data_IF_561205980890
#
_entry.id   IF_561205980890
#
_cell.length_a   1.000
_cell.length_b   1.000
_cell.length_c   1.000
_cell.angle_alpha   90.00
_cell.angle_beta   90.00
_cell.angle_gamma   90.00
#
_symmetry.space_group_name_H-M   'P 1'
#
loop_
_entity.id
_entity.type
_entity.pdbx_description
1 polymer ?
#
# COMPACT_ATOMS: atom_id res chain seq x y z
N UNK A 1 79.04 -34.02 30.14
CA UNK A 1 78.57 -32.24 30.38
C UNK A 1 77.96 -32.49 29.27
N UNK A 2 76.20 -32.92 29.64
CA UNK A 2 75.35 -31.88 30.73
C UNK A 2 74.07 -31.01 29.50
N UNK A 3 73.35 -31.00 29.79
CA UNK A 3 71.85 -29.99 29.49
C UNK A 3 71.47 -30.13 27.53
N UNK A 4 70.48 -30.79 27.58
CA UNK A 4 68.90 -30.27 28.24
C UNK A 4 68.45 -29.58 26.84
N UNK A 5 67.46 -29.96 26.60
CA UNK A 5 65.82 -29.17 25.94
C UNK A 5 65.42 -27.75 25.71
N UNK A 6 65.14 -27.66 24.70
CA UNK A 6 64.31 -26.16 24.28
C UNK A 6 63.23 -26.42 22.97
N UNK A 7 62.08 -26.32 23.15
CA UNK A 7 61.08 -26.64 22.49
C UNK A 7 61.21 -25.18 20.81
N UNK A 8 60.91 -25.40 19.95
CA UNK A 8 60.33 -24.37 19.14
C UNK A 8 59.35 -25.24 18.44
N UNK A 9 58.19 -24.83 18.28
CA UNK A 9 56.84 -25.02 18.19
C UNK A 9 56.75 -24.67 16.85
N UNK A 10 56.49 -25.08 15.37
CA UNK A 10 56.52 -24.49 14.21
C UNK A 10 55.30 -25.50 13.61
N UNK A 11 53.63 -24.46 14.33
CA UNK A 11 52.66 -24.92 13.50
C UNK A 11 53.03 -23.93 11.75
N UNK A 12 52.67 -24.97 10.81
CA UNK A 12 52.63 -24.43 9.76
C UNK A 12 50.96 -24.39 8.98
N UNK A 13 50.80 -23.25 9.11
CA UNK A 13 49.48 -22.63 8.41
C UNK A 13 49.50 -22.94 7.10
N UNK A 14 48.90 -24.24 6.61
CA UNK A 14 48.74 -24.39 5.42
C UNK A 14 46.56 -24.02 5.24
N UNK A 15 46.56 -22.69 5.43
CA UNK A 15 45.24 -22.26 5.21
C UNK A 15 45.16 -22.87 3.82
N UNK A 16 44.39 -23.84 2.88
CA UNK A 16 43.85 -24.06 1.64
C UNK A 16 42.89 -23.03 1.72
N UNK A 17 42.90 -22.32 0.48
CA UNK A 17 41.78 -21.36 -0.06
C UNK A 17 40.25 -22.47 -0.22
N UNK A 18 40.07 -22.65 1.06
CA UNK A 18 38.45 -23.18 0.98
C UNK A 18 37.62 -22.44 0.18
N UNK A 19 37.80 -21.64 -1.00
CA UNK A 19 36.39 -21.99 -2.07
C UNK A 19 35.79 -22.49 -1.81
N UNK A 20 34.93 -22.00 -0.53
CA UNK A 20 33.41 -22.60 -0.53
C UNK A 20 32.52 -22.27 -1.88
N UNK A 21 32.75 -23.23 -2.54
CA UNK A 21 31.31 -23.52 -3.90
C UNK A 21 29.96 -24.14 -2.98
N UNK A 22 29.79 -22.70 -2.37
CA UNK A 22 28.67 -22.67 -1.61
C UNK A 22 27.42 -23.14 -2.98
N UNK A 23 27.47 -24.34 -3.34
CA UNK A 23 25.86 -24.59 -3.74
C UNK A 23 24.62 -24.50 -3.89
N UNK A 24 24.10 -23.04 -4.07
CA UNK A 24 23.47 -22.72 -4.26
C UNK A 24 22.58 -22.87 -5.71
N UNK A 25 21.86 -24.37 -5.58
CA UNK A 25 20.82 -25.00 -6.74
C UNK A 25 19.73 -23.50 -6.92
N UNK A 26 19.70 -23.02 -8.03
CA UNK A 26 19.26 -22.28 -9.05
C UNK A 26 17.76 -23.31 -9.09
N UNK A 27 16.86 -22.84 -7.94
CA UNK A 27 15.43 -23.12 -7.42
C UNK A 27 14.48 -22.01 -8.31
N UNK A 28 14.81 -22.64 -9.64
CA UNK A 28 13.32 -22.06 -10.64
C UNK A 28 12.96 -21.12 -9.89
N UNK A 29 12.53 -19.63 -9.91
CA UNK A 29 11.31 -19.01 -10.17
C UNK A 29 10.23 -19.14 -10.25
N UNK A 30 9.63 -19.65 -9.51
CA UNK A 30 7.83 -20.00 -10.12
C UNK A 30 7.29 -18.24 -10.31
N UNK A 31 7.85 -17.79 -11.78
CA UNK A 31 7.13 -16.19 -12.41
C UNK A 31 5.70 -17.25 -12.74
N UNK A 32 4.74 -16.24 -12.66
CA UNK A 32 3.54 -16.81 -13.75
C UNK A 32 3.83 -16.62 -14.61
N UNK A 33 4.30 -18.50 -15.24
CA UNK A 33 4.39 -18.43 -16.82
C UNK A 33 3.09 -18.74 -17.90
N UNK A 34 2.44 -17.79 -17.21
CA UNK A 34 0.90 -17.12 -18.17
C UNK A 34 0.59 -16.17 -18.10
N UNK A 35 0.44 -14.82 -18.53
CA UNK A 35 -0.04 -13.94 -18.12
C UNK A 35 -1.25 -14.01 -17.80
N UNK A 36 -1.94 -13.83 -16.22
CA UNK A 36 -3.72 -14.03 -16.02
C UNK A 36 -4.08 -13.33 -17.09
N UNK A 37 -5.23 -13.48 -17.46
CA UNK A 37 -6.48 -13.52 -18.39
C UNK A 37 -6.64 -12.08 -17.85
N UNK A 38 -6.34 -10.98 -18.22
CA UNK A 38 -6.62 -9.34 -17.63
C UNK A 38 -7.49 -8.83 -19.34
N UNK A 39 -8.47 -7.96 -18.46
CA UNK A 39 -9.67 -7.30 -19.50
C UNK A 39 -9.72 -5.90 -19.04
N UNK A 40 -10.30 -5.00 -19.58
CA UNK A 40 -10.97 -4.05 -18.94
C UNK A 40 -12.20 -3.77 -20.03
N UNK A 41 -13.06 -3.38 -19.31
CA UNK A 41 -14.64 -3.31 -19.94
C UNK A 41 -14.68 -1.72 -19.86
N UNK A 42 -15.52 -0.83 -20.43
CA UNK A 42 -15.63 0.18 -20.29
C UNK A 42 -16.95 0.53 -20.61
N UNK A 43 -17.77 1.20 -19.29
CA UNK A 43 -18.87 1.90 -19.55
C UNK A 43 -19.28 3.09 -19.94
N UNK A 44 -20.50 3.62 -19.45
CA UNK A 44 -20.86 4.88 -19.86
C UNK A 44 -19.76 6.36 -18.70
N UNK A 45 -20.12 5.34 -17.26
CA UNK A 45 -18.87 6.40 -16.25
C UNK A 45 -18.63 5.46 -15.60
N UNK A 46 -18.23 4.29 -15.76
CA UNK A 46 -17.11 3.59 -15.54
C UNK A 46 -15.87 2.45 -16.65
N UNK A 47 -15.09 2.17 -15.52
CA UNK A 47 -14.95 0.70 -16.55
C UNK A 47 -14.44 -0.17 -15.06
N UNK A 48 -14.48 -1.39 -15.90
CA UNK A 48 -14.10 -2.71 -15.01
C UNK A 48 -12.88 -3.18 -15.50
N UNK A 49 -11.45 -3.19 -14.50
CA UNK A 49 -11.26 -4.32 -15.01
C UNK A 49 -10.82 -5.48 -14.62
N UNK A 50 -10.61 -6.73 -15.22
CA UNK A 50 -10.86 -7.89 -14.47
C UNK A 50 -9.53 -8.16 -14.66
N UNK A 51 -9.24 -9.48 -13.75
CA UNK A 51 -7.95 -10.32 -13.51
C UNK A 51 -8.17 -11.11 -13.27
N UNK A 52 -8.10 -12.24 -13.76
CA UNK A 52 -8.68 -14.01 -13.75
C UNK A 52 -9.00 -14.50 -15.20
N UNK A 53 -9.40 -16.24 -14.69
CA UNK A 53 -9.57 -17.07 -13.69
C UNK A 53 -7.45 -16.97 -13.30
N UNK A 54 -7.50 -17.29 -11.82
CA UNK A 54 -6.14 -17.37 -11.23
C UNK A 54 -6.38 -18.59 -10.41
N UNK A 55 -5.47 -19.56 -10.19
CA UNK A 55 -5.28 -20.60 -8.93
C UNK A 55 -4.29 -19.83 -7.81
N UNK A 56 -4.56 -20.39 -7.07
CA UNK A 56 -4.16 -19.44 -5.16
C UNK A 56 -3.93 -21.09 -4.72
N UNK A 57 -2.15 -21.13 -4.24
CA UNK A 57 -1.73 -20.33 -4.07
C UNK A 57 -0.96 -19.63 -5.29
N UNK A 58 -0.81 -18.11 -5.40
CA UNK A 58 0.13 -17.73 -5.97
C UNK A 58 1.34 -17.98 -5.67
N UNK A 59 2.34 -18.78 -5.78
CA UNK A 59 4.10 -18.94 -5.31
C UNK A 59 4.46 -17.78 -5.07
N UNK A 60 4.84 -17.35 -3.92
CA UNK A 60 5.44 -16.00 -3.78
C UNK A 60 6.73 -16.68 -3.06
N UNK A 61 7.84 -17.19 -3.77
CA UNK A 61 9.42 -17.88 -2.39
C UNK A 61 9.88 -16.29 -2.02
N UNK A 62 10.83 -16.43 -1.56
CA UNK A 62 11.63 -15.92 -1.01
C UNK A 62 12.62 -14.40 -2.30
N UNK A 63 11.61 -14.27 -3.47
CA UNK A 63 12.12 -13.29 -4.26
C UNK A 63 11.33 -12.34 -4.62
N UNK A 64 11.51 -11.04 -5.05
CA UNK A 64 10.75 -9.93 -4.94
C UNK A 64 9.44 -10.64 -5.38
N UNK A 65 8.42 -9.82 -4.94
CA UNK A 65 6.46 -10.02 -4.81
C UNK A 65 6.14 -9.16 -6.26
N UNK A 66 7.27 -8.08 -6.74
CA UNK A 66 6.83 -7.46 -8.50
C UNK A 66 6.93 -8.74 -9.21
N UNK A 67 7.78 -9.52 -9.30
CA UNK A 67 7.57 -10.67 -10.61
C UNK A 67 6.03 -11.20 -10.73
N UNK A 68 5.49 -11.73 -9.43
CA UNK A 68 4.40 -12.73 -9.35
C UNK A 68 3.48 -11.86 -9.81
N UNK A 69 3.05 -10.98 -9.42
CA UNK A 69 2.03 -10.34 -9.20
C UNK A 69 1.49 -9.96 -10.52
N UNK A 70 -0.15 -9.98 -10.83
CA UNK A 70 -0.42 -9.43 -12.23
C UNK A 70 -0.54 -8.40 -12.82
N UNK A 71 -0.37 -7.87 -13.49
CA UNK A 71 -0.42 -6.76 -13.94
C UNK A 71 -1.37 -6.25 -15.06
N UNK A 72 -1.53 -5.11 -15.25
CA UNK A 72 -2.42 -4.92 -16.86
C UNK A 72 -1.61 -3.57 -17.04
N UNK A 73 -1.39 -3.27 -17.80
CA UNK A 73 -1.25 -1.76 -18.90
C UNK A 73 -2.42 -1.45 -19.68
N UNK A 74 -2.83 -0.20 -19.45
CA UNK A 74 -4.07 0.60 -20.23
C UNK A 74 -4.02 1.89 -20.35
N UNK A 75 -4.60 2.76 -21.19
CA UNK A 75 -5.04 3.58 -21.50
C UNK A 75 -6.06 4.27 -21.53
N UNK A 76 -7.07 5.33 -20.77
CA UNK A 76 -8.62 5.67 -20.93
C UNK A 76 -8.68 6.57 -22.39
N UNK A 77 -9.97 5.87 -23.31
CA UNK A 77 -10.39 6.22 -24.22
C UNK A 77 -10.30 8.07 -25.09
N UNK A 78 -10.62 8.55 -23.63
CA UNK A 78 -10.67 10.06 -23.78
C UNK A 78 -10.12 10.41 -22.23
N UNK A 79 -10.60 11.90 -21.67
CA UNK A 79 -10.10 12.16 -20.44
C UNK A 79 -10.83 12.17 -19.74
N UNK A 80 -10.63 11.95 -18.59
CA UNK A 80 -12.00 12.01 -17.14
C UNK A 80 -11.68 12.17 -15.94
N UNK A 81 -12.33 12.41 -15.36
CA UNK A 81 -12.25 12.32 -13.62
C UNK A 81 -12.98 11.17 -13.01
N UNK A 82 -11.96 10.54 -12.04
CA UNK A 82 -12.18 9.61 -11.07
C UNK A 82 -12.64 10.14 -9.99
N UNK A 83 -14.36 9.74 -10.02
CA UNK A 83 -14.60 9.74 -8.36
C UNK A 83 -14.84 8.72 -7.67
N UNK A 84 -13.88 7.78 -7.44
CA UNK A 84 -14.21 6.64 -6.64
C UNK A 84 -13.85 5.51 -7.48
N UNK A 85 -14.27 4.41 -6.64
CA UNK A 85 -13.59 3.33 -7.22
C UNK A 85 -14.02 1.71 -6.21
N UNK A 86 -14.09 0.56 -6.63
CA UNK A 86 -14.26 -0.78 -5.95
C UNK A 86 -13.45 -2.26 -6.26
N UNK A 87 -12.96 -2.54 -5.24
CA UNK A 87 -12.05 -3.92 -5.72
C UNK A 87 -13.12 -4.90 -4.97
N UNK A 88 -13.33 -5.63 -6.16
CA UNK A 88 -13.93 -7.24 -5.36
C UNK A 88 -13.45 -8.98 -6.14
N UNK A 89 -13.10 -9.38 -4.99
CA UNK A 89 -13.08 -10.94 -5.42
C UNK A 89 -13.98 -11.85 -5.21
N UNK A 90 -14.11 -12.95 -6.40
CA UNK A 90 -15.10 -14.09 -6.29
C UNK A 90 -14.09 -15.14 -7.04
N UNK A 91 -14.93 -16.42 -7.23
CA UNK A 91 -14.57 -17.29 -7.91
C UNK A 91 -15.18 -17.02 -9.23
N UNK A 92 -15.09 -17.79 -10.36
CA UNK A 92 -15.38 -17.75 -11.99
C UNK A 92 -17.03 -18.32 -11.99
N UNK A 93 -16.96 -18.93 -11.11
CA UNK A 93 -18.87 -19.04 -10.81
C UNK A 93 -20.04 -17.78 -9.66
N UNK A 94 -19.06 -16.74 -9.71
CA UNK A 94 -19.31 -15.67 -8.97
C UNK A 94 -19.76 -16.00 -7.56
N UNK A 95 -18.96 -16.79 -6.73
CA UNK A 95 -18.92 -16.93 -5.30
C UNK A 95 -17.91 -15.88 -4.97
N UNK A 96 -18.55 -14.76 -3.99
CA UNK A 96 -17.25 -14.52 -3.39
C UNK A 96 -16.18 -14.43 -2.27
N UNK A 97 -15.26 -14.10 -2.46
CA UNK A 97 -13.72 -14.74 -1.44
C UNK A 97 -14.16 -13.77 -0.06
N UNK A 98 -13.36 -14.15 0.89
CA UNK A 98 -12.99 -13.31 1.85
C UNK A 98 -12.20 -12.02 1.46
N UNK A 99 -12.04 -11.22 2.36
CA UNK A 99 -11.52 -9.99 1.70
C UNK A 99 -9.96 -10.56 1.90
N UNK A 100 -9.40 -11.19 2.70
CA UNK A 100 -8.39 -10.81 3.53
C UNK A 100 -7.41 -12.60 2.05
N UNK A 101 -7.78 -12.66 1.14
CA UNK A 101 -7.36 -13.40 -0.17
C UNK A 101 -6.54 -12.08 -1.12
N UNK A 102 -6.81 -10.76 -0.66
CA UNK A 102 -6.96 -9.86 -1.62
C UNK A 102 -5.11 -8.82 -0.73
N UNK A 103 -4.08 -9.24 -1.13
CA UNK A 103 -2.71 -8.16 0.01
C UNK A 103 -3.19 -6.91 -0.82
N UNK A 104 -3.24 -6.81 -1.91
CA UNK A 104 -3.22 -5.39 -2.80
C UNK A 104 -4.14 -5.41 -4.06
N UNK A 105 -4.51 -4.58 -4.50
CA UNK A 105 -4.94 -4.15 -5.40
C UNK A 105 -4.82 -2.53 -5.80
N UNK A 106 -3.24 -2.08 -6.65
CA UNK A 106 -3.08 -1.18 -6.84
C UNK A 106 -2.76 -0.48 -8.20
N UNK A 107 -3.86 1.29 -8.32
CA UNK A 107 -3.11 1.72 -9.50
C UNK A 107 -2.40 3.11 -9.77
N UNK A 108 -1.25 2.38 -10.61
CA UNK A 108 -0.70 3.59 -10.76
C UNK A 108 -0.67 4.21 -11.95
N UNK A 109 -0.09 5.23 -12.49
CA UNK A 109 -0.35 6.15 -13.54
C UNK A 109 1.25 6.21 -14.03
N UNK A 110 1.90 5.66 -14.83
CA UNK A 110 3.38 5.54 -15.05
C UNK A 110 3.88 7.18 -15.90
N UNK A 111 2.77 7.65 -16.20
CA UNK A 111 3.41 9.14 -16.75
C UNK A 111 3.46 10.56 -15.72
N UNK A 112 2.77 9.95 -14.69
CA UNK A 112 3.06 11.14 -13.22
C UNK A 112 4.23 10.48 -11.95
N UNK A 113 5.04 11.10 -11.49
CA UNK A 113 5.78 11.55 -10.69
C UNK A 113 4.67 10.85 -9.06
N UNK A 114 5.00 9.91 -8.42
CA UNK A 114 4.79 9.78 -7.00
C UNK A 114 5.76 11.09 -6.07
N UNK A 115 4.83 12.04 -5.48
CA UNK A 115 5.36 12.71 -4.94
C UNK A 115 5.71 12.34 -3.55
N UNK A 116 5.36 11.08 -3.18
CA UNK A 116 5.75 10.65 -2.05
C UNK A 116 7.57 9.77 -1.66
N UNK A 117 7.36 9.16 -3.19
CA UNK A 117 8.31 8.44 -3.51
C UNK A 117 9.29 8.66 -4.72
N UNK A 118 10.21 10.01 -4.76
CA UNK A 118 10.76 10.56 -6.23
C UNK A 118 11.32 9.30 -6.73
N UNK A 119 11.50 9.45 -8.11
CA UNK A 119 12.21 8.30 -9.16
C UNK A 119 10.53 7.17 -8.88
N UNK A 120 9.61 7.33 -8.68
CA UNK A 120 8.63 6.15 -9.13
C UNK A 120 7.33 7.07 -9.51
N UNK A 121 6.43 6.09 -10.16
CA UNK A 121 5.21 6.29 -10.53
C UNK A 121 4.41 6.94 -9.37
N UNK A 122 3.27 7.51 -10.23
CA UNK A 122 1.93 8.07 -8.87
C UNK A 122 1.14 6.97 -8.57
N UNK A 123 0.96 6.88 -7.27
CA UNK A 123 -0.25 5.74 -7.01
C UNK A 123 -1.37 6.60 -6.38
N UNK A 124 -2.06 6.08 -7.57
CA UNK A 124 -3.30 6.96 -7.68
C UNK A 124 -4.76 6.42 -7.16
N UNK A 125 -5.02 5.32 -6.52
CA UNK A 125 -5.82 4.70 -6.17
C UNK A 125 -5.43 3.10 -5.67
N UNK A 126 -6.16 2.74 -4.70
CA UNK A 126 -6.10 1.18 -4.67
C UNK A 126 -7.03 0.89 -3.37
N UNK A 127 -7.01 -0.59 -3.21
CA UNK A 127 -7.42 -1.32 -2.26
C UNK A 127 -6.05 -2.52 -1.93
N UNK A 128 -5.92 -2.70 -0.23
CA UNK A 128 -5.66 -4.32 0.15
C UNK A 128 -6.87 -5.08 0.75
N UNK A 129 -7.03 -5.31 1.86
CA UNK A 129 -8.18 -6.62 2.57
C UNK A 129 -9.38 -5.71 2.82
N UNK A 130 -8.91 -3.79 3.21
CA UNK A 130 -9.99 -3.34 3.38
C UNK A 130 -11.13 -3.15 2.48
N UNK A 131 -10.81 -3.79 1.10
CA UNK A 131 -11.50 -3.81 -0.02
C UNK A 131 -12.93 -2.81 -0.13
N UNK A 132 -12.80 -1.35 0.68
CA UNK A 132 -13.87 -0.70 0.97
C UNK A 132 -14.26 0.25 -0.46
N UNK A 133 -15.48 0.35 -0.34
CA UNK A 133 -15.90 0.82 -1.63
C UNK A 133 -15.74 3.15 -1.14
N UNK A 134 -14.74 2.96 -2.29
CA UNK A 134 -14.30 4.45 -2.50
C UNK A 134 -15.28 5.87 -3.01
N UNK A 135 -15.66 6.38 -2.61
CA UNK A 135 -16.57 7.73 -3.13
C UNK A 135 -15.87 9.35 -3.08
N UNK A 136 -15.57 9.87 -3.32
CA UNK A 136 -14.64 11.29 -3.09
C UNK A 136 -16.17 12.07 -2.66
N UNK A 137 -15.45 13.37 -2.27
CA UNK A 137 -16.55 14.12 -2.39
C UNK A 137 -17.55 14.74 -3.14
N UNK A 138 -18.62 15.17 -3.22
CA UNK A 138 -19.12 15.36 -4.51
C UNK A 138 -18.81 16.83 -5.36
N UNK A 139 -18.13 16.51 -6.71
CA UNK A 139 -17.33 17.65 -7.33
C UNK A 139 -16.18 17.52 -7.23
N UNK A 140 -16.11 16.84 -6.70
CA UNK A 140 -14.05 16.51 -6.64
C UNK A 140 -13.74 15.09 -7.46
N UNK A 141 -12.07 15.29 -8.34
CA UNK A 141 -12.12 13.67 -8.82
C UNK A 141 -10.43 13.84 -8.60
N UNK A 142 -10.00 12.66 -9.44
CA UNK A 142 -8.41 12.68 -9.72
C UNK A 142 -8.76 12.62 -11.38
N UNK A 143 -7.81 13.72 -12.31
CA UNK A 143 -7.68 13.66 -13.15
C UNK A 143 -7.07 12.81 -14.41
N UNK A 144 -7.51 11.77 -14.85
CA UNK A 144 -6.93 10.82 -15.58
C UNK A 144 -6.63 11.35 -17.38
N UNK A 145 -6.02 11.68 -17.94
CA UNK A 145 -6.14 11.91 -19.21
C UNK A 145 -6.10 10.10 -19.73
N UNK A 146 -6.44 10.91 -21.26
CA UNK A 146 -6.53 9.93 -22.19
C UNK A 146 -4.97 9.24 -23.08
N UNK A 147 -4.06 9.89 -22.39
CA UNK A 147 -2.27 9.99 -22.76
C UNK A 147 -1.66 9.62 -21.62
N UNK A 148 -2.73 8.95 -20.67
CA UNK A 148 -1.60 8.52 -19.15
C UNK A 148 -1.48 6.99 -19.19
N UNK A 149 -0.23 6.85 -19.10
CA UNK A 149 0.25 5.48 -18.85
C UNK A 149 -0.36 5.02 -17.86
N UNK A 150 -1.61 3.89 -17.75
CA UNK A 150 -2.32 3.67 -16.41
C UNK A 150 -1.58 2.02 -16.10
N UNK A 151 -1.51 1.62 -15.38
CA UNK A 151 -1.00 -0.13 -14.71
C UNK A 151 -2.41 -0.26 -13.61
N UNK A 152 -2.47 -1.57 -13.69
CA UNK A 152 -2.98 -2.17 -11.79
C UNK A 152 -2.43 -3.71 -11.65
N UNK A 153 -1.75 -3.23 -10.23
CA UNK A 153 -1.22 -4.50 -10.14
C UNK A 153 -1.74 -4.80 -8.79
N UNK A 154 -2.02 -6.81 -8.85
CA UNK A 154 -2.87 -7.36 -7.90
C UNK A 154 -2.18 -8.46 -7.35
N UNK A 155 -1.81 -8.08 -5.90
CA UNK A 155 -0.64 -8.78 -5.32
C UNK A 155 -2.34 -9.78 -3.98
N UNK A 156 -2.12 -10.99 -4.34
CA UNK A 156 -2.95 -11.99 -3.07
C UNK A 156 -2.14 -12.26 -2.01
N UNK A 157 -2.96 -12.51 -0.71
CA UNK A 157 -2.57 -12.92 0.42
C UNK A 157 -1.58 -14.53 0.70
N UNK A 158 -0.73 -14.64 1.44
CA UNK A 158 0.42 -15.46 1.25
C UNK A 158 -0.33 -16.36 1.78
N UNK A 159 -1.38 -16.16 3.07
CA UNK A 159 -1.80 -17.17 3.99
C UNK A 159 -3.05 -17.19 3.54
N UNK A 160 -3.50 -17.21 2.29
CA UNK A 160 -4.87 -17.49 1.46
C UNK A 160 -4.98 -18.76 1.37
N UNK A 161 -6.03 -19.75 1.52
CA UNK A 161 -6.42 -21.12 1.75
C UNK A 161 -6.35 -21.90 0.00
N UNK A 162 -5.34 -22.57 -0.19
CA UNK A 162 -5.65 -23.11 -1.93
C UNK A 162 -7.03 -22.75 -3.06
N UNK A 163 -7.23 -22.16 -3.63
CA UNK A 163 -8.67 -22.01 -4.05
C UNK A 163 -8.22 -21.73 -5.51
N UNK A 164 -9.07 -22.06 -6.59
CA UNK A 164 -9.09 -22.24 -8.00
C UNK A 164 -10.24 -20.88 -8.90
N UNK A 165 -9.72 -20.15 -9.65
CA UNK A 165 -10.48 -19.76 -10.52
C UNK A 165 -11.17 -18.56 -10.04
N UNK A 166 -9.67 -18.13 -9.05
CA UNK A 166 -9.86 -16.58 -8.36
C UNK A 166 -10.35 -15.21 -9.53
N UNK A 167 -11.39 -14.54 -9.56
CA UNK A 167 -11.12 -13.46 -10.05
C UNK A 167 -10.83 -12.66 -9.42
N UNK A 168 -10.25 -11.33 -9.56
CA UNK A 168 -10.00 -9.91 -9.14
C UNK A 168 -10.58 -8.58 -10.27
N UNK A 169 -11.47 -8.16 -9.52
CA UNK A 169 -12.22 -6.97 -10.27
C UNK A 169 -11.81 -5.66 -9.26
N UNK A 170 -11.36 -4.55 -10.33
CA UNK A 170 -11.19 -3.16 -9.42
C UNK A 170 -12.48 -2.15 -11.02
N UNK A 171 -13.57 -1.55 -10.05
CA UNK A 171 -14.26 -1.23 -10.87
C UNK A 171 -14.15 0.49 -10.52
N UNK A 172 -13.60 0.93 -11.57
CA UNK A 172 -13.60 2.98 -11.57
C UNK A 172 -14.75 3.13 -11.87
N UNK A 173 -14.99 4.62 -10.95
CA UNK A 173 -16.11 4.99 -11.57
C UNK A 173 -15.81 7.14 -11.56
N UNK A 174 -16.04 7.23 -12.71
CA UNK A 174 -15.93 8.46 -13.82
C UNK A 174 -17.03 9.39 -13.79
N UNK A 175 -16.77 10.90 -13.46
CA UNK A 175 -17.55 11.63 -12.88
C UNK A 175 -18.37 11.74 -15.20
N UNK A 176 -19.58 12.04 -14.61
CA UNK A 176 -20.41 12.30 -15.88
C UNK A 176 -19.63 13.95 -16.74
N UNK A 177 -19.67 13.91 -18.04
CA UNK A 177 -19.03 14.49 -18.69
C UNK A 177 -19.69 15.94 -18.21
N UNK A 178 -20.93 16.30 -18.29
CA UNK A 178 -21.80 17.28 -18.04
C UNK A 178 -21.55 18.05 -16.39
N UNK A 179 -20.95 17.50 -15.63
CA UNK A 179 -21.08 17.67 -14.21
C UNK A 179 -19.43 18.15 -14.50
N UNK A 180 -19.76 19.69 -13.54
CA UNK A 180 -18.11 20.25 -13.64
C UNK A 180 -17.18 18.92 -12.21
N UNK A 181 -16.41 19.11 -12.19
CA UNK A 181 -15.16 18.59 -11.27
C UNK A 181 -14.06 19.24 -10.76
N UNK A 182 -13.69 19.27 -9.87
CA UNK A 182 -12.20 19.97 -9.08
C UNK A 182 -11.70 18.63 -9.67
N UNK A 183 -10.46 18.81 -10.02
CA UNK A 183 -9.21 18.08 -9.78
C UNK A 183 -8.47 17.91 -8.13
N UNK A 184 -8.16 16.93 -8.06
CA UNK A 184 -7.66 16.28 -6.46
C UNK A 184 -6.50 16.02 -7.27
N UNK A 185 -5.08 16.34 -6.64
CA UNK A 185 -3.54 15.22 -6.21
C UNK A 185 -3.91 13.94 -5.42
N UNK A 186 -3.17 13.66 -5.76
CA UNK A 186 -3.00 12.42 -4.82
C UNK A 186 -1.80 12.24 -4.16
N UNK A 187 -1.63 12.15 -2.42
CA UNK A 187 -0.23 12.21 -1.73
C UNK A 187 -0.64 10.65 -0.90
N UNK A 188 0.48 10.36 -0.97
CA UNK A 188 1.31 8.89 0.20
C UNK A 188 1.80 9.13 1.49
N UNK A 189 1.11 9.14 2.33
CA UNK A 189 1.49 9.55 4.06
C UNK A 189 1.61 8.45 4.80
N UNK A 190 2.15 7.78 5.61
CA UNK A 190 2.39 6.58 6.77
C UNK A 190 3.76 6.37 7.24
N UNK A 191 3.53 5.72 7.75
CA UNK A 191 4.79 4.75 8.62
C UNK A 191 5.08 3.50 7.66
N UNK A 192 5.79 3.73 7.08
CA UNK A 192 6.16 3.15 6.20
C UNK A 192 5.83 2.90 4.42
N UNK A 193 5.59 4.32 4.20
CA UNK A 193 5.84 4.20 2.79
C UNK A 193 6.63 2.73 1.69
N UNK A 194 5.90 2.46 0.84
CA UNK A 194 6.98 1.21 0.05
C UNK A 194 7.29 2.24 -1.13
N UNK A 195 8.55 2.55 -1.23
CA UNK A 195 9.09 2.69 -2.29
C UNK A 195 9.53 1.50 -3.11
N UNK A 196 8.96 1.13 -4.12
CA UNK A 196 9.45 -0.24 -4.75
C UNK A 196 11.36 -0.19 -5.40
N UNK A 197 11.20 1.27 -5.88
CA UNK A 197 13.25 1.46 -6.17
C UNK A 197 14.17 1.69 -5.22
N UNK A 198 13.39 1.95 -3.78
CA UNK A 198 14.26 1.48 -2.49
C UNK A 198 14.07 0.23 -2.00
N UNK A 199 13.42 -0.59 -2.35
CA UNK A 199 13.58 -1.94 -1.84
C UNK A 199 15.15 -2.40 -0.87
N UNK A 200 16.25 -2.43 -1.85
CA UNK A 200 17.69 -2.41 -1.22
C UNK A 200 17.58 -1.88 -0.21
N UNK A 201 17.54 -0.37 0.43
CA UNK A 201 17.90 0.26 0.82
C UNK A 201 17.47 0.55 2.31
N UNK A 202 16.35 -0.81 2.25
CA UNK A 202 15.62 -0.71 3.44
C UNK A 202 16.33 -1.46 4.56
N UNK A 203 16.23 -1.24 5.82
CA UNK A 203 16.45 -1.24 7.23
C UNK A 203 16.01 -2.98 7.65
N UNK A 204 16.68 -3.52 7.87
CA UNK A 204 16.48 -4.87 7.82
C UNK A 204 15.49 -5.91 9.10
N UNK A 205 14.87 -4.75 9.40
CA UNK A 205 13.81 -4.90 9.99
C UNK A 205 12.01 -4.57 9.16
N UNK A 206 12.62 -4.66 8.10
CA UNK A 206 11.50 -4.14 7.01
C UNK A 206 11.44 -5.06 5.71
N UNK A 207 10.21 -4.97 5.54
CA UNK A 207 10.09 -5.68 3.74
C UNK A 207 9.37 -5.55 3.20
N UNK A 208 8.53 -6.10 1.96
CA UNK A 208 7.54 -5.62 1.32
C UNK A 208 6.05 -5.85 2.07
N UNK A 209 6.01 -6.56 3.19
CA UNK A 209 5.00 -6.54 4.21
C UNK A 209 5.13 -5.39 5.25
N UNK A 210 6.32 -4.76 5.34
CA UNK A 210 5.66 -3.34 6.18
C UNK A 210 7.12 -3.43 7.50
N UNK A 211 6.97 -3.40 8.74
CA UNK A 211 7.76 -2.73 9.35
C UNK A 211 7.54 -4.16 10.45
N UNK A 212 8.67 -5.16 10.90
CA UNK A 212 8.55 -6.69 11.76
C UNK A 212 7.69 -5.58 12.86
N UNK A 213 6.55 -6.29 13.75
CA UNK A 213 6.23 -6.29 15.28
C UNK A 213 6.05 -6.90 15.72
N UNK A 214 7.10 -6.59 16.77
CA UNK A 214 7.16 -7.20 18.47
C UNK A 214 6.00 -7.88 19.00
N UNK A 215 6.24 -8.63 20.20
CA UNK A 215 5.12 -8.85 20.74
C UNK A 215 4.38 -7.49 21.54
N UNK A 216 3.15 -7.91 22.41
CA UNK A 216 2.72 -6.97 22.61
C UNK A 216 2.20 -5.26 21.96
N UNK A 217 1.80 -4.02 22.67
CA UNK A 217 1.48 -3.11 22.07
C UNK A 217 2.49 -1.97 21.80
N UNK A 218 2.74 -1.49 20.85
CA UNK A 218 3.80 -0.67 19.86
C UNK A 218 3.52 0.32 19.26
N UNK A 219 4.07 1.88 19.87
CA UNK A 219 3.86 2.66 18.83
C UNK A 219 4.99 3.05 17.37
N UNK A 220 4.79 3.37 16.56
CA UNK A 220 6.20 3.82 15.75
C UNK A 220 5.40 5.21 15.38
N UNK A 221 6.49 6.30 14.95
CA UNK A 221 5.66 7.27 14.44
C UNK A 221 7.00 7.65 13.05
N UNK A 222 6.61 8.16 12.24
CA UNK A 222 7.51 8.64 10.95
C UNK A 222 7.08 10.30 10.88
N UNK A 223 8.31 11.29 10.87
CA UNK A 223 8.00 12.43 10.58
C UNK A 223 7.61 12.59 9.11
N UNK A 224 6.85 13.40 8.90
CA UNK A 224 6.03 14.28 7.19
C UNK A 224 6.76 15.49 7.15
N UNK A 225 6.76 16.06 5.89
CA UNK A 225 6.99 16.94 6.03
C UNK A 225 6.17 17.19 4.24
N UNK A 226 5.26 17.87 4.06
CA UNK A 226 4.16 17.89 2.69
C UNK A 226 5.35 18.89 1.67
N UNK A 227 5.04 18.68 0.13
CA UNK A 227 5.93 19.11 -0.75
C UNK A 227 5.37 20.78 -1.01
N UNK A 228 3.89 20.78 -1.15
CA UNK A 228 3.19 21.68 -1.80
C UNK A 228 2.26 22.21 0.09
N UNK A 229 1.33 22.93 -0.29
CA UNK A 229 0.06 23.73 0.24
C UNK A 229 -0.81 22.82 -0.58
N UNK A 230 -1.80 22.22 0.40
CA UNK A 230 -3.02 21.67 -0.07
C UNK A 230 -4.23 21.85 0.78
N UNK A 231 -4.99 21.38 0.45
CA UNK A 231 -6.75 20.84 1.15
C UNK A 231 -7.46 19.28 0.98
N UNK A 232 -7.00 19.18 2.53
CA UNK A 232 -7.55 17.28 2.08
C UNK A 232 -8.95 17.04 2.05
N UNK A 233 -9.41 16.54 1.14
CA UNK A 233 -10.72 16.34 0.92
C UNK A 233 -11.51 15.05 0.96
N UNK A 234 -10.73 13.72 0.99
CA UNK A 234 -10.22 13.01 1.49
C UNK A 234 -9.18 11.93 1.88
N UNK A 235 -9.29 10.59 2.64
CA UNK A 235 -8.22 10.20 3.12
C UNK A 235 -8.10 8.95 3.61
N UNK A 236 -7.96 7.66 2.27
CA UNK A 236 -7.92 6.51 2.37
C UNK A 236 -7.30 5.90 3.53
N UNK A 237 -7.29 5.26 4.23
CA UNK A 237 -6.36 4.42 5.26
C UNK A 237 -6.86 2.93 4.84
N UNK A 238 -5.12 2.66 5.02
CA UNK A 238 -4.46 1.24 4.53
C UNK A 238 -3.87 0.99 5.87
N UNK A 239 -4.18 -0.01 6.12
CA UNK A 239 -3.70 -0.97 7.64
C UNK A 239 -3.39 -2.70 7.27
N UNK A 240 -2.76 -3.35 7.80
CA UNK A 240 -2.00 -4.28 7.95
C UNK A 240 -2.81 -5.55 9.09
N UNK A 241 -3.21 -6.61 9.55
CA UNK A 241 -3.56 -7.49 10.64
C UNK A 241 -2.75 -6.54 12.00
N UNK A 242 -3.37 -6.69 12.77
CA UNK A 242 -3.30 -6.44 14.31
C UNK A 242 -3.15 -4.30 14.56
N UNK A 243 -3.13 -4.10 13.38
CA UNK A 243 -3.70 -2.57 13.86
C UNK A 243 -4.02 -1.86 14.89
N UNK A 244 -4.12 -1.22 15.52
CA UNK A 244 -4.81 -0.66 16.10
C UNK A 244 -5.10 1.14 16.03
N UNK A 245 -4.52 1.99 15.16
CA UNK A 245 -4.62 3.11 15.44
C UNK A 245 -3.44 4.01 13.78
N UNK A 246 -4.09 4.43 12.96
CA UNK A 246 -3.30 5.36 12.46
C UNK A 246 -3.90 6.56 12.64
N UNK A 247 -2.57 7.45 12.40
CA UNK A 247 -2.86 9.44 12.66
C UNK A 247 -2.13 10.03 11.74
N UNK A 248 -2.44 11.50 11.70
CA UNK A 248 -1.76 12.28 11.19
C UNK A 248 -1.94 13.62 12.17
N UNK A 249 -0.97 13.67 12.79
CA UNK A 249 -0.37 14.66 13.12
C UNK A 249 -0.09 16.20 12.47
N UNK A 250 -0.41 17.30 13.16
CA UNK A 250 0.24 18.97 12.80
C UNK A 250 1.20 19.10 14.58
N UNK A 251 2.25 18.66 14.27
CA UNK A 251 2.98 19.24 15.08
C UNK A 251 3.27 20.72 15.43
N UNK A 252 3.09 21.41 14.71
CA UNK A 252 3.62 22.78 14.57
C UNK A 252 2.36 23.23 15.12
N UNK A 253 1.04 23.08 14.63
CA UNK A 253 -0.33 23.56 15.13
C UNK A 253 -0.82 22.51 16.66
N UNK A 254 0.02 21.40 16.82
CA UNK A 254 -0.14 20.64 18.22
C UNK A 254 -1.91 20.01 18.33
N UNK A 255 -2.22 19.07 16.78
CA UNK A 255 -3.94 19.11 16.04
C UNK A 255 -3.47 17.61 15.96
N UNK A 256 -4.69 16.60 15.80
CA UNK A 256 -4.79 15.43 14.99
C UNK A 256 -5.45 16.21 13.93
N UNK A 257 -4.99 15.65 12.76
CA UNK A 257 -5.80 15.92 11.47
C UNK A 257 -6.44 14.86 11.51
N UNK A 258 -5.93 13.64 11.34
CA UNK A 258 -6.66 12.01 11.02
C UNK A 258 -6.49 11.21 12.34
N UNK A 259 -7.47 10.66 12.43
CA UNK A 259 -7.42 9.38 13.20
C UNK A 259 -8.80 8.50 13.11
N UNK A 260 -8.25 7.41 12.82
CA UNK A 260 -8.88 6.04 11.89
C UNK A 260 -8.20 5.00 13.03
N UNK A 261 -9.65 4.11 13.28
CA UNK A 261 -9.58 3.06 13.89
C UNK A 261 -10.23 2.18 13.24
N UNK A 262 -9.45 0.95 13.30
CA UNK A 262 -9.53 0.10 12.15
C UNK A 262 -10.84 -1.27 12.77
N UNK A 263 -11.99 -1.74 12.27
CA UNK A 263 -12.51 -2.84 12.55
C UNK A 263 -11.34 -4.33 12.78
N UNK A 264 -11.53 -4.77 13.51
CA UNK A 264 -10.66 -6.06 13.75
C UNK A 264 -11.47 -7.06 14.50
N UNK A 265 -10.66 -8.48 14.31
CA UNK A 265 -11.12 -9.48 14.93
C UNK A 265 -10.08 -9.35 16.62
N UNK A 266 -10.73 -10.16 17.31
CA UNK A 266 -10.09 -10.35 19.01
C UNK A 266 -8.53 -11.17 18.41
N UNK A 267 -8.23 -11.68 17.38
CA UNK A 267 -6.96 -12.51 17.46
C UNK A 267 -6.12 -11.05 16.84
N UNK A 268 -6.46 -9.70 16.11
CA UNK A 268 -6.18 -8.90 15.72
C UNK A 268 -6.14 -9.03 13.56
N UNK A 269 -6.70 -9.71 13.49
CA UNK A 269 -7.13 -9.87 11.75
C UNK A 269 -8.02 -8.73 11.77
N UNK A 270 -7.26 -8.01 10.66
CA UNK A 270 -8.17 -6.44 10.23
C UNK A 270 -9.32 -6.84 9.02
N UNK A 271 -10.57 -6.43 9.90
CA UNK A 271 -11.71 -6.46 9.05
C UNK A 271 -12.12 -5.50 7.79
N UNK A 272 -11.87 -4.38 8.09
CA UNK A 272 -12.07 -3.23 6.90
C UNK A 272 -12.16 -1.94 8.09
N UNK A 273 -12.21 -0.55 7.55
CA UNK A 273 -12.25 0.64 7.67
C UNK A 273 -13.63 0.91 7.71
N UNK A 274 -14.56 1.02 8.51
CA UNK A 274 -15.62 1.43 8.70
C UNK A 274 -16.21 3.06 7.83
N UNK A 275 -17.08 3.09 7.28
CA UNK A 275 -17.14 3.95 6.90
C UNK A 275 -17.02 5.76 7.63
N UNK A 276 -17.52 5.61 8.40
CA UNK A 276 -17.27 6.67 9.31
C UNK A 276 -15.88 7.14 9.57
N UNK A 277 -14.86 6.02 9.69
CA UNK A 277 -13.41 6.30 9.88
C UNK A 277 -12.89 6.70 8.82
N UNK A 278 -13.43 6.72 7.64
CA UNK A 278 -13.02 7.48 6.34
C UNK A 278 -12.96 8.92 6.30
N UNK A 279 -11.83 10.03 6.30
CA UNK A 279 -12.25 10.82 5.91
C UNK A 279 -12.70 11.73 4.92
N UNK A 280 -14.02 12.07 4.40
CA UNK A 280 -14.39 12.42 4.04
C UNK A 280 -15.25 14.01 3.52
N UNK A 281 -14.64 15.10 3.24
CA UNK A 281 -15.19 16.39 3.42
C UNK A 281 -14.86 16.87 2.63
N UNK A 282 -15.83 17.78 1.58
CA UNK A 282 -15.92 18.76 0.58
C UNK A 282 -15.12 20.21 1.14
N UNK A 283 -15.11 20.58 2.48
CA UNK A 283 -14.15 22.25 3.04
C UNK A 283 -13.15 21.09 3.38
N UNK A 284 -12.79 20.07 3.92
CA UNK A 284 -11.53 19.76 4.43
C UNK A 284 -10.34 20.37 5.00
N UNK A 285 -9.77 20.12 5.43
CA UNK A 285 -8.45 20.36 6.09
C UNK A 285 -7.49 20.74 5.60
N UNK A 286 -6.45 21.99 6.08
CA UNK A 286 -5.57 22.60 5.29
C UNK A 286 -4.61 21.38 5.73
N UNK A 287 -3.14 21.82 4.62
CA UNK A 287 -1.87 21.22 5.06
C UNK A 287 -0.88 22.19 4.49
N UNK A 288 0.49 22.37 4.78
CA UNK A 288 1.16 23.28 4.58
C UNK A 288 2.41 22.85 4.62
N UNK A 289 3.36 23.14 3.42
CA UNK A 289 5.34 22.85 3.17
C UNK A 289 5.67 23.68 4.44
N UNK A 290 5.22 24.88 5.34
CA UNK A 290 5.78 24.78 6.21
C UNK A 290 5.95 24.75 7.29
N UNK A 291 4.98 23.80 7.68
CA UNK A 291 4.64 23.22 8.83
C UNK A 291 4.83 21.57 8.79
N UNK A 292 5.37 21.26 10.25
CA UNK A 292 5.80 19.68 10.55
C UNK A 292 4.91 18.99 10.68
N UNK A 293 4.63 16.90 10.36
CA UNK A 293 3.62 16.72 10.46
C UNK A 293 4.55 15.35 11.33
N UNK A 294 3.24 14.34 11.93
CA UNK A 294 3.62 13.10 11.78
C UNK A 294 2.58 11.76 11.74
N UNK A 295 3.74 10.92 10.99
CA UNK A 295 2.41 9.60 10.85
C UNK A 295 2.49 9.32 11.85
N UNK A 296 1.29 8.42 12.80
CA UNK A 296 1.31 8.02 13.76
C UNK A 296 0.76 6.16 13.82
N UNK A 297 1.41 5.05 13.99
CA UNK A 297 0.67 3.76 13.64
C UNK A 297 1.14 3.38 15.43
N UNK A 298 -0.20 2.79 15.62
CA UNK A 298 -0.33 1.71 16.34
C UNK A 298 -0.70 0.12 16.53
N UNK A 299 0.30 -0.57 17.05
CA UNK A 299 -0.57 -1.67 16.46
C UNK A 299 -0.22 -2.87 17.83
N UNK A 300 -0.74 -4.17 17.73
CA UNK A 300 -0.81 -5.13 19.02
C UNK A 300 -0.45 -6.19 18.74
N UNK A 301 0.61 -7.08 18.52
CA UNK A 301 1.06 -8.43 18.32
C UNK A 301 1.10 -8.91 19.68
N UNK A 302 0.26 -10.15 19.34
CA UNK A 302 -0.51 -11.21 20.55
C UNK A 302 0.83 -11.99 21.41
N UNK A 303 0.38 -11.59 22.46
CA UNK A 303 2.24 -12.11 23.26
C UNK A 303 2.05 -13.43 23.66
N UNK A 304 1.07 -14.37 23.16
CA UNK A 304 0.91 -15.57 22.42
C UNK A 304 1.26 -16.25 21.03
N UNK A 305 1.35 -15.40 20.39
CA UNK A 305 1.95 -15.60 18.43
C UNK A 305 3.16 -15.52 18.75
N UNK A 306 3.77 -16.14 18.16
CA UNK A 306 5.68 -16.09 18.18
C UNK A 306 5.92 -16.29 16.48
N UNK A 307 4.87 -16.35 15.72
CA UNK A 307 5.08 -15.68 14.15
C UNK A 307 4.99 -14.20 14.09
N UNK A 308 6.29 -14.45 13.31
CA UNK A 308 6.83 -12.84 12.74
C UNK A 308 5.60 -11.91 12.32
N UNK A 309 5.25 -10.87 12.64
CA UNK A 309 4.43 -9.82 12.34
C UNK A 309 5.02 -8.62 11.39
N UNK A 310 4.23 -8.18 10.28
CA UNK A 310 4.74 -6.80 9.66
C UNK A 310 3.45 -5.96 9.52
N UNK A 311 3.55 -5.11 10.38
CA UNK A 311 2.44 -3.34 10.27
C UNK A 311 2.81 -2.57 9.23
N UNK A 312 2.06 -2.31 8.77
CA UNK A 312 2.02 -0.89 7.73
C UNK A 312 0.48 0.05 8.02
N UNK A 313 1.29 0.98 8.04
CA UNK A 313 -0.22 2.46 8.70
C UNK A 313 0.39 3.49 7.69
N UNK A 314 -0.67 3.59 6.63
CA UNK A 314 -0.81 4.66 5.12
C UNK A 314 -2.20 5.37 5.26
N UNK A 315 -2.09 6.47 4.61
CA UNK A 315 -2.89 7.66 3.89
C UNK A 315 -2.86 7.54 2.90
N UNK A 316 -3.80 6.96 1.89
CA UNK A 316 -4.15 8.04 0.26
C UNK A 316 -4.57 9.38 0.63
N UNK A 317 -4.00 10.46 0.57
CA UNK A 317 -4.79 11.72 0.63
C UNK A 317 -4.99 12.04 -0.61
N UNK A 318 -6.25 12.73 -1.09
CA UNK A 318 -6.77 13.22 -1.86
C UNK A 318 -6.80 14.90 -1.63
N UNK A 319 -6.36 15.70 -2.43
CA UNK A 319 -5.99 17.01 -1.88
C UNK A 319 -6.23 18.16 -2.84
N UNK A 320 -7.40 18.95 -3.30
CA UNK A 320 -6.63 19.99 -4.02
C UNK A 320 -5.34 21.06 -3.55
N UNK A 321 -4.79 21.69 -4.78
CA UNK A 321 -3.40 22.58 -4.42
C UNK A 321 -4.06 23.78 -4.03
N UNK A 322 -3.17 24.42 -3.04
CA UNK A 322 -3.30 25.61 -2.07
C UNK A 322 -4.41 25.87 -1.13
N UNK A 323 -4.83 26.67 -0.64
CA UNK A 323 -5.42 26.66 0.56
C UNK A 323 -6.95 26.13 0.17
N UNK A 324 -7.69 25.25 2.03
CA UNK A 324 -8.86 25.11 1.35
C UNK A 324 -10.01 26.44 1.68
N UNK A 325 -10.48 26.62 0.96
CA UNK A 325 -11.90 27.20 0.74
C UNK A 325 -12.17 27.74 1.98
N UNK A 326 -12.49 29.18 2.55
CA UNK A 326 -12.55 29.76 3.37
C UNK A 326 -13.93 30.18 3.82
N UNK A 327 -15.04 29.10 3.00
CA UNK A 327 -16.52 29.19 3.43
C UNK A 327 -16.65 27.87 4.35
N UNK A 328 -16.66 27.87 5.48
CA UNK A 328 -16.93 27.13 6.84
C UNK A 328 -16.14 26.98 7.89
N UNK A 329 -15.81 28.71 8.47
CA UNK A 329 -15.36 29.40 9.83
C UNK A 329 -15.97 29.20 10.22
N UNK A 330 -17.48 28.61 10.39
CA UNK A 330 -18.28 28.32 11.35
C UNK A 330 -18.93 27.20 11.79
N UNK A 331 -18.53 26.87 13.01
CA UNK A 331 -18.58 25.93 13.84
C UNK A 331 -18.37 24.12 13.49
N UNK A 332 -17.47 23.94 14.35
CA UNK A 332 -17.46 22.54 14.87
C UNK A 332 -16.79 23.06 16.33
N UNK A 333 -17.17 23.71 17.57
CA UNK A 333 -16.54 22.78 18.56
C UNK A 333 -17.58 21.67 19.17
N UNK A 334 -16.85 20.48 19.27
CA UNK A 334 -16.96 19.43 20.71
C UNK A 334 -16.38 18.45 19.96
#
# INVERSE_FOLDING_TARGET
>A
MRRSLVLFISLFFMISSAYADGGHEHHAIPTLKKQVGSKITYGENTAVLTFGPIDLPTGHGEGDMGDSMPRFNFQLPEDKYLIGFKSALSTVDGKELPRNYLHHILMINNTKPSVSCPGEPLFYGGAGLEMSETRFPDGYGVQLSATDKLMTVVAFYHGAPPTKDVIATFTMYFAPKAKPVKAMDVYQVGVNIVCFTKFGDRPADQTDEGIEIGPGVQVRTAPLKFSMDGCVKYAYPHGHDELLLIALENKTKKQTLLRTIPDAERDGTLREFLPHQVYKDSQGFPISKDEDYEMVMVYHHSLQNTEAQHGMGNYLLYMTPGACSEKGKTAAAH
#
